data_IF_082238021947
#
_entry.id   IF_082238021947
#
_cell.length_a   1.000
_cell.length_b   1.000
_cell.length_c   1.000
_cell.angle_alpha   90.00
_cell.angle_beta   90.00
_cell.angle_gamma   90.00
#
_symmetry.space_group_name_H-M   'P 1'
#
loop_
_entity.id
_entity.type
_entity.pdbx_description
1 polymer ?
#
# COMPACT_ATOMS: atom_id res chain seq x y z
N UNK A 1 4.89 -13.76 -16.88
CA UNK A 1 3.45 -12.74 -16.34
C UNK A 1 4.09 -12.00 -16.11
N UNK A 2 3.42 -10.82 -15.61
CA UNK A 2 4.16 -9.79 -15.32
C UNK A 2 3.04 -8.80 -13.86
N UNK A 3 3.69 -8.81 -12.90
CA UNK A 3 2.92 -8.39 -11.46
C UNK A 3 3.29 -7.09 -11.15
N UNK A 4 2.59 -6.24 -10.87
CA UNK A 4 2.87 -4.60 -10.31
C UNK A 4 2.10 -4.72 -9.42
N UNK A 5 2.82 -4.20 -8.23
CA UNK A 5 2.14 -4.19 -6.38
C UNK A 5 3.12 -3.45 -5.61
N UNK A 6 2.06 -2.91 -4.81
CA UNK A 6 2.68 -1.84 -4.07
C UNK A 6 4.12 -2.88 -3.34
N UNK A 7 4.99 -1.50 -2.86
CA UNK A 7 5.92 -2.49 -2.02
C UNK A 7 7.11 -1.38 -1.13
N UNK A 8 8.06 -1.87 -0.85
CA UNK A 8 9.19 -0.53 0.06
C UNK A 8 9.93 -0.60 -0.92
N UNK A 9 10.52 0.54 -0.40
CA UNK A 9 12.31 0.32 -0.39
C UNK A 9 13.05 -0.31 0.71
N UNK A 10 13.70 -1.09 0.02
CA UNK A 10 14.88 -1.93 1.10
C UNK A 10 15.90 -1.36 2.58
N UNK A 11 15.91 -0.58 2.63
CA UNK A 11 16.17 0.78 3.44
C UNK A 11 15.02 0.69 4.44
N UNK A 12 13.61 0.72 3.92
CA UNK A 12 12.93 0.83 5.22
C UNK A 12 12.50 -0.06 5.61
N UNK A 13 11.75 -0.02 7.15
CA UNK A 13 11.73 -1.28 8.25
C UNK A 13 10.46 -2.07 7.34
N UNK A 14 9.86 -3.64 7.94
CA UNK A 14 8.99 -3.93 7.37
C UNK A 14 7.29 -3.20 8.09
N UNK A 15 8.05 -2.75 9.19
CA UNK A 15 6.67 -2.44 10.45
C UNK A 15 6.10 -1.11 9.68
N UNK A 16 6.94 -0.54 9.03
CA UNK A 16 6.69 1.16 8.14
C UNK A 16 5.95 0.90 7.22
N UNK A 17 5.90 -0.22 6.36
CA UNK A 17 5.00 -0.57 5.44
C UNK A 17 3.50 0.15 5.19
N UNK A 18 3.12 0.96 4.21
CA UNK A 18 2.14 1.17 3.90
C UNK A 18 1.30 2.86 4.54
N UNK A 19 2.17 3.75 3.96
CA UNK A 19 1.73 4.98 4.97
C UNK A 19 0.42 5.68 4.88
N UNK A 20 -0.06 4.53 3.53
CA UNK A 20 -1.62 4.81 3.62
C UNK A 20 -2.37 4.28 5.20
N UNK A 21 -1.88 2.54 5.36
CA UNK A 21 -2.43 2.41 6.77
C UNK A 21 -2.11 3.06 7.89
N UNK A 22 -1.07 3.85 7.99
CA UNK A 22 -0.50 4.97 8.95
C UNK A 22 -1.51 5.75 9.37
N UNK A 23 -1.26 6.49 7.58
CA UNK A 23 -2.49 7.70 7.64
C UNK A 23 -4.00 7.21 8.02
N UNK A 24 -4.41 5.89 7.38
CA UNK A 24 -5.62 5.50 8.21
C UNK A 24 -5.47 5.47 9.38
N UNK A 25 -4.85 5.04 9.97
CA UNK A 25 -4.96 4.26 11.75
C UNK A 25 -4.80 5.94 12.21
N UNK A 26 -4.09 7.20 11.90
CA UNK A 26 -4.09 8.21 12.02
C UNK A 26 -5.74 8.88 12.25
N UNK A 27 -5.91 8.83 11.27
CA UNK A 27 -7.48 9.64 10.81
C UNK A 27 -8.41 8.61 11.56
N UNK A 28 -8.17 7.58 11.78
CA UNK A 28 -9.22 6.75 12.46
C UNK A 28 -9.28 6.97 14.67
N UNK A 29 -7.53 7.02 14.55
CA UNK A 29 -7.21 7.73 15.96
C UNK A 29 -8.21 8.78 16.28
N UNK A 30 -8.10 10.31 15.28
CA UNK A 30 -9.16 11.35 15.58
C UNK A 30 -10.69 11.02 16.03
N UNK A 31 -10.89 9.88 14.61
CA UNK A 31 -12.19 9.79 14.91
C UNK A 31 -12.41 8.84 16.23
N UNK A 32 -11.63 8.49 17.08
CA UNK A 32 -11.97 7.52 17.86
C UNK A 32 -12.10 8.73 19.24
N UNK A 33 -11.11 9.39 19.46
CA UNK A 33 -10.80 10.85 20.21
C UNK A 33 -12.47 11.63 19.93
N UNK A 34 -12.68 11.42 18.92
CA UNK A 34 -13.89 12.64 18.53
C UNK A 34 -15.27 12.01 19.24
N UNK A 35 -15.06 10.66 19.53
CA UNK A 35 -16.40 9.48 20.16
C UNK A 35 -17.39 8.83 18.70
N UNK A 36 -16.76 9.49 17.78
CA UNK A 36 -17.47 8.49 16.27
C UNK A 36 -17.41 7.10 15.77
N UNK A 37 -16.37 6.37 16.71
CA UNK A 37 -15.67 5.25 16.63
C UNK A 37 -15.41 4.56 17.99
N UNK A 38 -15.93 3.48 18.23
CA UNK A 38 -15.67 2.75 20.01
C UNK A 38 -13.75 2.70 19.37
N UNK A 39 -13.61 2.82 20.98
CA UNK A 39 -11.72 2.71 21.08
C UNK A 39 -11.91 0.88 21.22
N UNK A 40 -12.63 0.04 21.59
CA UNK A 40 -12.45 -1.16 21.91
C UNK A 40 -12.31 -1.59 20.07
N UNK A 41 -13.39 -1.36 19.40
CA UNK A 41 -13.59 -1.60 17.93
C UNK A 41 -12.14 -0.74 16.70
N UNK A 42 -11.67 0.28 17.86
CA UNK A 42 -10.17 0.38 16.55
C UNK A 42 -9.24 -0.04 17.19
N UNK A 43 -9.37 -0.43 18.51
CA UNK A 43 -7.94 -1.43 18.87
C UNK A 43 -7.95 -2.67 18.27
N UNK A 44 -9.09 -3.44 17.81
CA UNK A 44 -9.45 -4.70 17.01
C UNK A 44 -9.06 -4.50 16.07
N UNK A 45 -8.91 -3.41 15.37
CA UNK A 45 -9.39 -3.19 13.85
C UNK A 45 -7.71 -3.64 12.90
N UNK A 46 -7.77 -4.28 11.71
CA UNK A 46 -6.82 -4.97 11.28
C UNK A 46 -7.01 -4.73 9.81
N UNK A 47 -5.78 -4.25 9.35
CA UNK A 47 -5.51 -4.17 7.51
C UNK A 47 -4.64 -4.80 7.47
N UNK A 48 -4.82 -6.04 6.67
CA UNK A 48 -3.82 -7.01 6.34
C UNK A 48 -3.36 -6.67 4.69
N UNK A 49 -2.68 -5.58 4.93
CA UNK A 49 -1.43 -5.30 3.86
C UNK A 49 0.14 -5.51 4.36
N UNK A 50 0.67 -6.36 3.64
CA UNK A 50 2.43 -5.80 3.39
C UNK A 50 2.59 -5.81 2.40
N UNK A 51 3.76 -4.92 2.14
CA UNK A 51 4.42 -4.69 0.95
C UNK A 51 5.62 -4.54 1.00
N UNK A 52 5.89 -5.98 -0.05
CA UNK A 52 7.33 -6.36 -0.22
C UNK A 52 8.31 -5.61 0.25
N UNK A 53 9.52 -5.93 0.28
CA UNK A 53 10.98 -5.17 -0.94
C UNK A 53 11.21 -6.04 -1.65
N UNK A 54 11.83 -5.74 -2.47
CA UNK A 54 12.63 -5.90 -3.96
C UNK A 54 13.44 -7.33 -3.29
N UNK A 55 14.00 -7.69 -2.87
CA UNK A 55 14.42 -8.32 -1.93
C UNK A 55 13.65 -9.34 -1.58
N UNK A 56 12.38 -9.42 -0.74
CA UNK A 56 11.94 -9.94 0.07
C UNK A 56 11.08 -10.64 -1.00
N UNK A 57 11.15 -10.24 -2.35
CA UNK A 57 9.90 -10.57 -3.50
C UNK A 57 11.02 -11.57 -4.36
N UNK A 58 12.14 -11.17 -4.15
CA UNK A 58 13.18 -12.21 -5.50
C UNK A 58 13.23 -13.43 -3.84
N UNK A 59 13.23 -13.50 -2.94
CA UNK A 59 13.36 -14.67 -2.64
C UNK A 59 12.34 -15.23 -1.90
N UNK A 60 11.09 -14.97 -2.03
CA UNK A 60 9.83 -15.69 -2.44
C UNK A 60 9.95 -16.37 -3.56
N UNK A 61 9.68 -15.46 -4.67
CA UNK A 61 9.84 -15.84 -6.14
C UNK A 61 10.90 -17.00 -6.09
N UNK A 62 12.38 -16.97 -5.83
CA UNK A 62 13.02 -17.61 -5.80
C UNK A 62 13.07 -19.04 -5.25
N UNK A 63 12.20 -18.92 -4.13
CA UNK A 63 11.74 -20.31 -2.86
C UNK A 63 10.33 -20.83 -3.82
N UNK A 64 9.45 -20.29 -4.55
CA UNK A 64 8.70 -20.95 -5.26
C UNK A 64 9.15 -21.41 -6.31
N UNK A 65 10.15 -21.12 -6.97
CA UNK A 65 10.86 -21.90 -8.13
C UNK A 65 10.43 -22.30 -9.47
N UNK A 66 9.21 -22.09 -9.81
CA UNK A 66 8.46 -22.08 -11.03
C UNK A 66 8.66 -21.37 -11.77
N UNK A 67 8.72 -20.05 -11.53
CA UNK A 67 9.50 -18.79 -12.24
C UNK A 67 10.78 -18.43 -11.94
N UNK A 68 11.28 -17.91 -12.96
CA UNK A 68 12.79 -16.90 -13.15
C UNK A 68 12.19 -15.54 -13.71
N UNK A 69 13.33 -14.51 -12.47
CA UNK A 69 12.60 -13.04 -12.54
C UNK A 69 13.43 -12.72 -13.69
N UNK A 70 12.67 -12.19 -15.06
CA UNK A 70 13.39 -11.86 -16.22
C UNK A 70 13.64 -10.36 -16.05
N UNK A 71 13.16 -9.42 -15.67
CA UNK A 71 13.03 -8.18 -15.21
C UNK A 71 12.22 -7.67 -13.24
N UNK A 72 13.23 -6.82 -12.98
CA UNK A 72 12.41 -6.10 -11.77
C UNK A 72 12.65 -4.60 -11.75
N UNK A 73 11.34 -3.75 -11.47
CA UNK A 73 11.84 -2.29 -11.48
C UNK A 73 10.85 -2.14 -9.98
N UNK A 74 11.52 -0.42 -9.59
CA UNK A 74 11.00 -0.27 -8.47
C UNK A 74 10.82 1.23 -9.35
N UNK A 75 9.48 1.86 -9.04
CA UNK A 75 9.03 3.26 -9.46
C UNK A 75 8.28 3.58 -8.66
N UNK A 76 7.77 5.23 -8.50
CA UNK A 76 6.21 6.10 -7.47
C UNK A 76 5.51 6.46 -8.87
N UNK A 77 4.34 5.57 -8.58
CA UNK A 77 3.43 5.83 -9.68
C UNK A 77 3.28 7.05 -10.03
N UNK A 78 3.21 8.00 -8.59
CA UNK A 78 2.77 9.74 -8.62
C UNK A 78 3.72 10.26 -9.57
N UNK A 79 5.38 9.87 -10.33
CA UNK A 79 6.44 10.39 -10.79
C UNK A 79 5.82 10.79 -11.62
N UNK A 80 4.53 10.61 -12.38
CA UNK A 80 3.90 11.35 -14.14
C UNK A 80 2.76 12.12 -12.89
N UNK A 81 2.35 12.01 -12.67
CA UNK A 81 1.02 13.14 -11.70
C UNK A 81 1.62 14.13 -11.80
N UNK A 82 1.35 15.84 -12.24
CA UNK A 82 1.06 17.42 -11.79
C UNK A 82 0.80 17.29 -10.43
N UNK A 83 1.95 17.76 -9.82
CA UNK A 83 1.83 17.84 -8.45
C UNK A 83 0.64 19.27 -8.50
N UNK A 84 0.57 19.94 -9.42
CA UNK A 84 -0.71 20.68 -9.11
C UNK A 84 -2.46 19.56 -8.69
N UNK A 85 -2.40 18.31 -9.25
CA UNK A 85 -3.61 17.40 -9.02
C UNK A 85 -3.24 17.11 -8.04
N UNK A 86 -2.72 16.81 -7.14
CA UNK A 86 -2.34 16.39 -5.69
C UNK A 86 -2.73 17.18 -4.60
N UNK A 87 -4.13 16.76 -4.82
CA UNK A 87 -5.34 17.97 -3.67
C UNK A 87 -5.52 17.23 -2.40
N UNK A 88 -5.83 17.77 -1.37
CA UNK A 88 -6.59 17.07 -0.47
C UNK A 88 -7.93 15.89 -0.55
N UNK A 89 -8.75 16.69 -1.32
CA UNK A 89 -9.58 15.79 -1.90
C UNK A 89 -9.91 14.46 -2.73
N UNK A 90 -8.76 14.39 -3.39
CA UNK A 90 -7.57 13.76 -4.38
C UNK A 90 -7.60 12.65 -3.64
N UNK A 91 -6.86 12.61 -2.15
CA UNK A 91 -6.07 11.88 -1.47
C UNK A 91 -7.07 11.39 -0.47
N UNK A 92 -8.32 12.32 -0.05
CA UNK A 92 -9.25 11.69 0.78
C UNK A 92 -10.03 10.77 -0.13
N UNK A 93 -10.43 10.89 -1.49
CA UNK A 93 -11.28 9.66 -2.44
C UNK A 93 -10.57 8.42 -2.76
N UNK A 94 -8.94 8.77 -2.85
CA UNK A 94 -8.53 7.59 -2.90
C UNK A 94 -8.16 6.43 -1.63
N UNK A 95 -8.12 6.86 -0.64
CA UNK A 95 -8.05 6.62 0.77
C UNK A 95 -9.54 5.64 0.89
N UNK A 96 -10.66 6.52 0.99
CA UNK A 96 -11.78 5.92 0.76
C UNK A 96 -12.41 5.09 -0.01
N UNK A 97 -11.57 5.13 -1.60
CA UNK A 97 -11.84 3.71 -2.65
C UNK A 97 -10.98 2.69 -1.99
N UNK A 98 -10.28 2.67 -1.62
CA UNK A 98 -9.34 1.40 -0.85
C UNK A 98 -9.64 1.29 0.51
N UNK A 99 -10.28 1.79 1.37
CA UNK A 99 -10.52 1.20 2.57
C UNK A 99 -12.45 1.56 3.04
N UNK A 100 -13.07 2.20 2.50
CA UNK A 100 -14.51 2.09 2.72
C UNK A 100 -15.14 0.67 2.89
N UNK A 101 -14.94 -0.17 2.21
CA UNK A 101 -15.15 -1.75 2.43
C UNK A 101 -15.20 -2.11 3.66
N UNK A 102 -13.76 -1.98 4.16
CA UNK A 102 -13.44 -2.71 5.28
C UNK A 102 -13.86 -1.83 6.40
N UNK A 103 -13.54 -0.29 6.32
CA UNK A 103 -14.08 0.41 7.48
C UNK A 103 -15.30 0.37 7.55
N UNK A 104 -16.51 0.55 6.66
CA UNK A 104 -18.00 -0.03 7.00
C UNK A 104 -18.25 -0.99 7.21
N UNK A 105 -17.64 -2.37 6.56
CA UNK A 105 -17.56 -3.52 7.94
C UNK A 105 -17.67 -4.01 9.25
N UNK A 106 -16.67 -3.23 9.70
CA UNK A 106 -15.96 -3.25 10.93
C UNK A 106 -16.53 -1.93 12.04
N UNK A 107 -16.86 -0.31 11.42
CA UNK A 107 -17.19 0.01 12.38
C UNK A 107 -18.64 0.82 11.87
N UNK A 108 -19.49 0.31 10.64
CA UNK A 108 -20.71 0.70 10.31
C UNK A 108 -20.77 2.06 9.19
N UNK A 109 -21.64 2.48 9.28
CA UNK A 109 -21.56 3.46 8.42
C UNK A 109 -21.24 5.10 9.33
N UNK A 110 -20.09 5.25 8.85
CA UNK A 110 -18.86 6.70 9.45
C UNK A 110 -18.12 7.01 8.20
N UNK A 111 -18.77 7.02 6.85
CA UNK A 111 -17.71 7.40 5.70
C UNK A 111 -18.11 9.01 5.93
N UNK A 112 -19.12 9.70 6.20
CA UNK A 112 -19.09 11.05 6.22
C UNK A 112 -18.04 11.62 7.13
N UNK A 113 -18.16 10.94 8.71
CA UNK A 113 -17.19 11.63 9.22
C UNK A 113 -15.87 11.48 8.96
N UNK A 114 -15.24 10.00 8.39
CA UNK A 114 -14.09 9.59 7.65
C UNK A 114 -13.87 10.61 6.66
N UNK A 115 -14.43 11.28 5.81
CA UNK A 115 -14.02 11.99 4.68
C UNK A 115 -13.78 13.18 5.37
N UNK A 116 -14.73 13.95 5.94
CA UNK A 116 -14.28 15.02 6.86
C UNK A 116 -12.89 15.15 7.83
N UNK A 117 -12.80 14.18 8.53
CA UNK A 117 -11.60 13.82 9.33
C UNK A 117 -10.19 14.30 8.10
N UNK A 118 -10.25 13.35 7.19
CA UNK A 118 -9.51 12.91 6.47
C UNK A 118 -9.00 14.01 5.34
N UNK A 119 -10.04 14.91 4.64
CA UNK A 119 -9.79 16.46 4.62
C UNK A 119 -9.30 17.39 5.56
N UNK A 120 -9.51 17.18 6.86
CA UNK A 120 -9.17 17.83 7.51
C UNK A 120 -8.05 17.99 8.23
N UNK A 121 -7.34 16.67 7.80
CA UNK A 121 -5.66 16.41 7.95
C UNK A 121 -4.89 17.28 7.32
N UNK A 122 -4.75 17.75 5.97
CA UNK A 122 -4.77 18.28 4.85
C UNK A 122 -4.46 19.63 4.78
N UNK A 123 -5.82 20.07 5.87
CA UNK A 123 -6.21 21.46 5.02
C UNK A 123 -5.14 22.62 5.62
N UNK A 124 -4.06 22.42 6.52
CA UNK A 124 -2.69 23.16 6.10
C UNK A 124 -1.73 23.24 5.40
N UNK A 125 -1.80 24.81 4.66
CA UNK A 125 -1.08 24.55 3.42
C UNK A 125 0.03 23.76 3.83
N UNK A 126 0.61 23.31 3.10
CA UNK A 126 2.36 22.45 2.76
C UNK A 126 2.05 21.16 3.30
N UNK A 127 1.18 20.83 3.90
CA UNK A 127 0.99 19.40 4.75
C UNK A 127 0.73 18.48 3.73
N UNK A 128 0.07 18.65 2.50
CA UNK A 128 -0.20 17.72 1.95
C UNK A 128 1.17 17.16 1.10
N UNK A 129 2.25 18.18 0.92
CA UNK A 129 3.44 18.44 -0.22
C UNK A 129 4.34 17.54 0.65
N UNK A 130 4.47 17.93 1.58
CA UNK A 130 5.39 17.40 3.10
C UNK A 130 5.17 15.96 2.85
N UNK A 131 3.94 15.31 2.99
CA UNK A 131 3.47 14.05 3.47
C UNK A 131 3.71 13.35 1.80
N UNK A 132 3.44 14.28 0.64
CA UNK A 132 3.78 13.14 -0.82
C UNK A 132 5.42 13.17 -0.42
N UNK A 133 5.86 13.91 -0.39
CA UNK A 133 7.61 14.21 -0.13
C UNK A 133 8.52 13.18 0.72
N UNK A 134 8.09 13.21 2.01
CA UNK A 134 8.37 12.53 3.13
C UNK A 134 8.21 10.80 2.78
N UNK A 135 6.79 10.74 1.96
CA UNK A 135 6.35 9.24 2.33
C UNK A 135 6.11 8.71 0.69
N UNK A 136 7.11 8.50 -0.12
CA UNK A 136 7.39 8.09 -1.42
C UNK A 136 6.00 6.43 -1.72
N UNK A 137 4.89 6.71 -2.81
CA UNK A 137 4.48 5.57 -2.84
C UNK A 137 5.26 4.75 -3.89
N UNK A 138 5.58 3.37 -3.33
CA UNK A 138 6.45 2.86 -3.87
C UNK A 138 5.44 1.69 -4.71
N UNK A 139 5.94 1.47 -6.18
CA UNK A 139 5.14 0.24 -7.03
C UNK A 139 6.23 -0.59 -7.15
N UNK A 140 6.12 -2.20 -7.47
CA UNK A 140 7.34 -2.88 -7.82
C UNK A 140 6.70 -4.00 -9.09
N UNK A 141 7.38 -3.56 -9.93
CA UNK A 141 6.99 -4.22 -11.12
C UNK A 141 7.72 -5.80 -11.71
N UNK A 142 7.03 -6.76 -11.90
CA UNK A 142 8.22 -8.02 -11.72
C UNK A 142 7.59 -8.99 -12.76
N UNK A 143 8.95 -8.82 -14.02
CA UNK A 143 8.55 -9.74 -14.99
C UNK A 143 8.74 -10.89 -14.72
N UNK A 144 8.33 -12.06 -14.94
CA UNK A 144 8.37 -13.08 -14.76
C UNK A 144 8.45 -14.47 -15.81
N UNK A 145 9.16 -15.43 -15.72
CA UNK A 145 9.26 -16.54 -16.95
C UNK A 145 9.08 -17.56 -15.87
N UNK A 146 8.28 -18.32 -16.94
CA UNK A 146 8.03 -19.72 -16.29
C UNK A 146 9.53 -20.54 -16.38
N UNK A 147 10.07 -21.07 -15.87
CA UNK A 147 11.49 -21.96 -15.80
C UNK A 147 11.15 -23.30 -16.58
N UNK A 148 11.97 -23.36 -16.59
CA UNK A 148 12.18 -24.86 -18.08
C UNK A 148 12.83 -25.88 -16.45
N UNK A 149 11.81 -26.72 -16.41
CA UNK A 149 11.89 -27.77 -15.19
C UNK A 149 12.54 -28.85 -16.39
N UNK A 150 14.18 -28.91 -16.17
CA UNK A 150 15.00 -29.98 -16.49
C UNK A 150 14.20 -31.43 -16.28
N UNK A 151 13.15 -31.95 -16.92
CA UNK A 151 12.61 -33.12 -16.82
C UNK A 151 13.29 -33.77 -18.31
N UNK A 152 14.21 -34.77 -18.31
CA UNK A 152 13.78 -35.96 -19.20
C UNK A 152 15.63 -35.35 -20.37
N UNK A 153 16.47 -35.95 -19.35
CA UNK A 153 17.69 -36.25 -20.06
C UNK A 153 18.42 -37.16 -19.88
N UNK A 154 18.00 -37.98 -18.95
CA UNK A 154 18.22 -39.38 -18.85
C UNK A 154 17.77 -40.38 -19.24
N UNK A 155 16.91 -40.78 -20.33
CA UNK A 155 15.86 -41.50 -20.46
C UNK A 155 16.64 -42.40 -21.99
N UNK A 156 17.70 -41.87 -22.42
CA UNK A 156 18.31 -42.65 -23.69
C UNK A 156 19.46 -42.59 -23.62
N UNK A 157 20.20 -44.26 -23.08
CA UNK A 157 20.92 -44.71 -23.36
C UNK A 157 20.69 -46.52 -23.36
#
# INVERSE_FOLDING_TARGET
MVISLPGRRSDELASEFCHLRETLAQILRVMTIEGVIDRVKFDSFYVSMHGPSHEELKVIIQEEGSFSISEMQVHDPRSCVDNALMVPSMFASMMRAVFEPIIVQHFGDVMDEFMACTEQRWRQPGSLEEEVAGNPLVMLVVSLTKAMTRLNLLGRL
#
